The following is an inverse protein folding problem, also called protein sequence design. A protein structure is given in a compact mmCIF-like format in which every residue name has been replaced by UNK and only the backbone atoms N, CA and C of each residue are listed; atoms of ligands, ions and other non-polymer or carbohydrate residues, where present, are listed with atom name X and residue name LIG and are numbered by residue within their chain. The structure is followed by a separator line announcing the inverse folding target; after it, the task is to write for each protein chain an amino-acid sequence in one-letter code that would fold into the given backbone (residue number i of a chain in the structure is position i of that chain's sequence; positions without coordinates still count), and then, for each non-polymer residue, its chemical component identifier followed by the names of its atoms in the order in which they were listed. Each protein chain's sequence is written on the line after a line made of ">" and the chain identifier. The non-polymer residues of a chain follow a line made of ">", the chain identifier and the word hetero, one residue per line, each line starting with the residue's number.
data_IF_717065781078
#
_entry.id   IF_717065781078
#
_cell.length_a   1.000
_cell.length_b   1.000
_cell.length_c   1.000
_cell.angle_alpha   90.00
_cell.angle_beta   90.00
_cell.angle_gamma   90.00
#
_symmetry.space_group_name_H-M   'P 1'
#
loop_
_entity.id
_entity.type
_entity.pdbx_description
1 polymer ?
#
# COMPACT_ATOMS: atom_id res chain seq x y z
N UNK A 1 12.40 40.35 -54.26
CA UNK A 1 11.20 40.62 -53.95
C UNK A 1 10.80 39.23 -52.99
N UNK A 2 10.70 38.95 -52.00
CA UNK A 2 10.98 37.68 -50.89
C UNK A 2 9.76 36.36 -51.06
N UNK A 3 10.81 35.63 -50.64
CA UNK A 3 10.07 34.32 -50.67
C UNK A 3 9.98 33.83 -49.42
N UNK A 4 8.61 34.39 -48.69
CA UNK A 4 8.07 33.80 -47.29
C UNK A 4 8.06 32.17 -47.18
N UNK A 5 9.53 32.25 -46.36
CA UNK A 5 9.13 30.56 -45.85
C UNK A 5 8.31 30.60 -44.64
N UNK A 6 6.98 30.38 -44.95
CA UNK A 6 6.17 30.41 -43.53
C UNK A 6 6.06 28.80 -43.39
N UNK A 7 7.47 27.76 -42.24
CA UNK A 7 7.19 26.95 -42.06
C UNK A 7 6.47 26.95 -40.74
N UNK A 8 5.04 26.69 -41.03
CA UNK A 8 4.09 26.30 -39.97
C UNK A 8 4.53 24.67 -39.50
N UNK A 9 5.45 24.65 -38.19
CA UNK A 9 5.67 23.32 -37.91
C UNK A 9 4.20 23.76 -36.92
N UNK A 10 2.95 22.50 -37.47
CA UNK A 10 1.49 22.21 -36.69
C UNK A 10 2.27 21.39 -35.58
N UNK A 11 2.19 21.39 -34.75
CA UNK A 11 2.77 20.73 -33.66
C UNK A 11 1.59 19.84 -33.36
N UNK A 12 1.42 18.99 -33.66
CA UNK A 12 -0.06 18.18 -33.43
C UNK A 12 -0.06 17.88 -32.31
N UNK A 13 -0.46 18.65 -31.65
CA UNK A 13 -1.54 18.33 -30.53
C UNK A 13 -2.45 17.31 -30.53
N UNK A 14 -2.42 16.44 -31.10
CA UNK A 14 -3.23 15.28 -31.79
C UNK A 14 -3.74 14.49 -30.59
N UNK A 15 -4.56 14.28 -30.24
CA UNK A 15 -5.45 13.26 -28.73
C UNK A 15 -4.76 12.31 -28.54
N UNK A 16 -3.73 12.66 -27.58
CA UNK A 16 -2.90 11.45 -27.03
C UNK A 16 -4.00 10.60 -26.28
N UNK A 17 -4.07 9.27 -26.79
CA UNK A 17 -5.81 8.54 -26.00
C UNK A 17 -4.98 8.70 -24.52
N UNK A 18 -5.97 9.17 -24.12
CA UNK A 18 -6.10 8.93 -22.75
C UNK A 18 -5.27 7.70 -21.95
N UNK A 19 -5.81 6.67 -22.33
CA UNK A 19 -5.06 5.30 -22.25
C UNK A 19 -3.94 5.07 -22.38
N UNK A 20 -3.32 5.41 -23.55
CA UNK A 20 -2.06 5.54 -23.95
C UNK A 20 -0.87 6.37 -23.48
N UNK A 21 -1.33 7.29 -22.37
CA UNK A 21 -0.39 8.30 -21.10
C UNK A 21 -0.58 7.69 -20.17
N UNK A 22 -1.84 6.96 -19.98
CA UNK A 22 -1.82 6.09 -18.74
C UNK A 22 -0.80 5.34 -18.52
N UNK A 23 -1.12 4.57 -19.95
CA UNK A 23 0.35 3.09 -19.79
C UNK A 23 1.88 3.76 -19.93
N UNK A 24 2.01 4.72 -20.39
CA UNK A 24 3.51 5.82 -20.09
C UNK A 24 3.92 6.02 -18.52
N UNK A 25 2.65 5.94 -18.36
CA UNK A 25 3.03 6.15 -16.84
C UNK A 25 2.82 5.64 -15.63
N UNK A 26 2.51 4.28 -15.87
CA UNK A 26 2.33 2.82 -14.85
C UNK A 26 3.34 2.99 -13.82
N UNK A 27 4.79 3.34 -14.11
CA UNK A 27 5.86 3.25 -12.89
C UNK A 27 5.48 4.56 -11.99
N UNK A 28 4.42 5.46 -12.49
CA UNK A 28 4.93 6.98 -11.61
C UNK A 28 3.72 6.73 -10.85
N UNK A 29 2.30 5.88 -11.75
CA UNK A 29 1.59 5.70 -10.79
C UNK A 29 1.44 5.07 -9.30
N UNK A 30 2.81 3.94 -9.26
CA UNK A 30 2.90 3.44 -7.80
C UNK A 30 3.47 4.81 -6.89
N UNK A 31 3.63 5.73 -7.48
CA UNK A 31 4.48 6.73 -6.26
C UNK A 31 3.22 7.00 -5.27
N UNK A 32 2.37 7.16 -5.50
CA UNK A 32 1.21 7.76 -4.59
C UNK A 32 0.41 6.78 -3.67
N UNK A 33 0.05 5.37 -4.19
CA UNK A 33 0.04 4.30 -3.67
C UNK A 33 1.44 3.82 -1.89
N UNK A 34 2.47 3.91 -2.82
CA UNK A 34 3.64 3.69 -2.25
C UNK A 34 3.40 4.83 -0.69
N UNK A 35 3.52 6.05 -1.52
CA UNK A 35 3.35 7.15 -0.57
C UNK A 35 2.35 7.30 0.75
N UNK A 36 0.86 6.51 0.20
CA UNK A 36 -0.10 6.37 1.17
C UNK A 36 0.42 4.92 2.34
N UNK A 37 1.25 3.98 1.79
CA UNK A 37 1.55 2.74 2.59
C UNK A 37 2.60 3.46 3.61
N UNK A 38 3.63 3.86 3.42
CA UNK A 38 4.27 4.46 4.08
C UNK A 38 4.02 5.65 5.27
N UNK A 39 3.01 6.46 4.79
CA UNK A 39 2.34 7.12 5.28
C UNK A 39 1.45 6.40 6.67
N UNK A 40 0.57 6.08 6.25
CA UNK A 40 -0.14 4.74 7.26
C UNK A 40 0.81 4.31 8.04
N UNK A 41 1.96 2.94 7.32
CA UNK A 41 2.59 2.84 8.56
C UNK A 41 3.59 3.29 9.52
N UNK A 42 4.29 4.42 8.87
CA UNK A 42 4.79 5.53 9.96
C UNK A 42 4.04 5.62 11.09
N UNK A 43 2.98 6.56 11.07
CA UNK A 43 1.86 6.94 11.92
C UNK A 43 1.65 5.38 12.80
N UNK A 44 1.55 3.99 12.12
CA UNK A 44 1.02 2.65 13.06
C UNK A 44 2.42 2.48 13.76
N UNK A 45 3.59 2.94 13.47
CA UNK A 45 5.10 2.54 14.07
C UNK A 45 5.28 3.57 15.45
N UNK A 46 4.58 4.46 15.14
CA UNK A 46 4.28 5.63 16.37
C UNK A 46 3.40 5.63 17.38
N UNK A 47 1.91 4.86 16.68
CA UNK A 47 0.70 4.47 17.90
C UNK A 47 0.52 2.63 18.61
N UNK A 48 1.89 1.98 18.57
CA UNK A 48 1.91 1.23 18.42
C UNK A 48 0.79 0.14 19.99
N UNK A 49 1.12 1.17 20.82
CA UNK A 49 -0.04 0.93 22.19
C UNK A 49 -1.42 0.51 22.15
N UNK A 50 -1.79 1.91 20.74
CA UNK A 50 -3.43 2.20 20.44
C UNK A 50 -3.02 0.71 19.28
N UNK A 51 -2.70 0.30 19.07
CA UNK A 51 -2.83 -0.97 18.34
C UNK A 51 -3.19 -2.55 19.25
N UNK A 52 -2.63 -2.23 20.31
CA UNK A 52 -2.62 -3.14 21.14
C UNK A 52 -4.18 -2.91 22.02
N UNK A 53 -4.31 -1.67 22.40
CA UNK A 53 -5.78 -1.36 23.01
C UNK A 53 -6.95 -1.73 21.89
N UNK A 54 -6.36 -1.22 20.62
CA UNK A 54 -7.38 -1.21 19.83
C UNK A 54 -7.90 -3.28 19.70
N UNK A 55 -6.36 -4.02 19.06
CA UNK A 55 -7.25 -5.22 19.07
C UNK A 55 -7.78 -5.87 20.17
N UNK A 56 -7.27 -5.51 21.78
CA UNK A 56 -8.23 -5.76 22.86
C UNK A 56 -9.43 -5.33 22.85
N UNK A 57 -9.89 -4.21 22.20
CA UNK A 57 -11.71 -3.89 22.21
C UNK A 57 -12.03 -4.31 21.33
N UNK A 58 -11.35 -5.07 19.72
CA UNK A 58 -11.97 -6.20 18.80
C UNK A 58 -12.59 -7.70 19.32
N UNK A 59 -12.48 -7.96 21.00
CA UNK A 59 -12.87 -9.23 21.21
C UNK A 59 -14.56 -8.62 22.17
N UNK A 60 -14.43 -7.51 22.87
CA UNK A 60 -15.22 -6.81 23.62
C UNK A 60 -16.41 -7.07 22.99
N UNK A 61 -18.23 -7.66 23.23
CA UNK A 61 -19.05 -7.83 22.97
C UNK A 61 -19.92 -6.11 23.65
N UNK A 62 -19.56 -5.61 21.95
CA UNK A 62 -20.44 -4.36 22.22
C UNK A 62 -21.36 -4.24 21.60
N UNK A 63 -22.82 -3.47 21.96
CA UNK A 63 -23.79 -3.85 21.72
C UNK A 63 -23.73 -2.18 20.03
N UNK A 64 -23.88 -3.02 19.08
CA UNK A 64 -23.80 -2.58 17.66
C UNK A 64 -22.74 -3.44 16.99
N UNK A 65 -23.05 -3.64 15.39
CA UNK A 65 -22.23 -4.37 14.63
C UNK A 65 -20.99 -3.34 13.86
N UNK A 66 -20.10 -3.40 14.24
CA UNK A 66 -18.87 -2.68 13.40
C UNK A 66 -18.33 -3.38 12.05
N UNK A 67 -19.36 -3.38 10.94
CA UNK A 67 -19.27 -4.19 9.69
C UNK A 67 -17.96 -3.55 9.55
N UNK A 68 -17.34 -2.29 9.30
CA UNK A 68 -16.11 -2.02 8.81
C UNK A 68 -15.06 -2.46 9.53
N UNK A 69 -14.81 -2.59 10.80
CA UNK A 69 -13.95 -3.13 11.30
C UNK A 69 -13.38 -5.04 10.71
N UNK A 70 -14.86 -5.22 10.80
CA UNK A 70 -15.16 -6.92 9.99
C UNK A 70 -14.17 -6.83 8.55
N UNK A 71 -14.75 -6.04 8.14
CA UNK A 71 -14.01 -6.17 6.49
C UNK A 71 -12.76 -5.53 6.60
N UNK A 72 -12.24 -4.25 7.04
CA UNK A 72 -10.96 -4.24 7.36
C UNK A 72 -10.29 -5.44 7.89
N UNK A 73 -10.31 -6.29 8.81
CA UNK A 73 -10.24 -7.68 9.34
C UNK A 73 -10.04 -8.56 8.72
N UNK A 74 -11.22 -8.96 7.72
CA UNK A 74 -11.00 -9.72 6.51
C UNK A 74 -9.96 -9.38 5.30
N UNK A 75 -10.43 -8.33 4.97
CA UNK A 75 -9.20 -7.77 4.05
C UNK A 75 -7.45 -8.29 4.83
N UNK A 76 -6.74 -7.97 5.97
CA UNK A 76 -5.98 -7.84 6.43
C UNK A 76 -5.60 -9.63 6.63
N UNK A 77 -6.73 -10.25 6.98
CA UNK A 77 -6.61 -11.79 7.05
C UNK A 77 -6.60 -12.47 5.85
N UNK A 78 -6.96 -12.07 5.03
CA UNK A 78 -6.81 -12.18 3.28
C UNK A 78 -5.45 -12.12 2.51
N UNK A 79 -4.80 -10.89 2.89
CA UNK A 79 -3.65 -10.96 2.61
C UNK A 79 -2.34 -11.40 3.08
N UNK A 80 -2.77 -11.52 4.65
CA UNK A 80 -1.20 -12.03 5.38
C UNK A 80 -1.50 -13.15 5.73
N UNK A 81 -2.53 -13.95 5.35
CA UNK A 81 -2.80 -15.23 5.83
C UNK A 81 -3.14 -15.26 6.69
N UNK A 82 -3.70 -14.48 7.63
CA UNK A 82 -3.67 -14.49 9.35
C UNK A 82 -5.23 -15.93 9.63
N UNK A 83 -4.88 -16.31 10.75
CA UNK A 83 -6.15 -17.60 10.92
C UNK A 83 -6.01 -18.00 12.28
N UNK A 84 -7.30 -18.47 12.73
CA UNK A 84 -7.92 -18.08 14.32
C UNK A 84 -7.53 -19.65 14.26
N UNK A 85 -7.38 -20.00 15.52
CA UNK A 85 -6.93 -21.28 16.20
C UNK A 85 -8.39 -21.93 16.79
N UNK A 86 -9.25 -20.86 17.09
CA UNK A 86 -10.01 -21.42 17.38
C UNK A 86 -11.01 -22.99 16.35
N UNK A 87 -11.34 -23.59 17.10
CA UNK A 87 -12.12 -24.85 16.84
C UNK A 87 -13.57 -24.88 15.93
N UNK A 88 -13.60 -25.28 15.07
CA UNK A 88 -14.97 -25.32 14.70
C UNK A 88 -16.28 -25.10 14.96
N UNK A 89 -17.36 -24.39 15.22
CA UNK A 89 -18.46 -23.80 15.54
C UNK A 89 -18.63 -22.13 16.24
N UNK A 90 -17.44 -21.63 15.34
CA UNK A 90 -17.72 -20.18 16.18
C UNK A 90 -17.23 -19.21 14.77
N UNK A 91 -18.85 -19.28 14.16
CA UNK A 91 -18.93 -18.94 12.39
C UNK A 91 -18.85 -17.50 12.82
N UNK A 92 -17.94 -16.62 12.55
CA UNK A 92 -18.20 -15.25 12.94
C UNK A 92 -17.18 -13.85 13.57
N UNK A 93 -16.85 -14.90 14.72
CA UNK A 93 -15.72 -14.10 15.40
C UNK A 93 -14.27 -14.81 15.28
N UNK A 94 -14.07 -15.87 13.92
CA UNK A 94 -12.76 -16.31 13.67
C UNK A 94 -11.80 -15.18 13.12
N UNK A 95 -12.15 -14.39 12.31
CA UNK A 95 -11.62 -13.03 11.53
C UNK A 95 -11.31 -12.01 12.67
N UNK A 96 -11.93 -11.41 13.21
CA UNK A 96 -11.75 -10.63 14.10
C UNK A 96 -10.62 -10.85 15.35
N UNK A 97 -11.08 -12.12 16.11
CA UNK A 97 -10.11 -12.96 16.84
C UNK A 97 -8.78 -13.33 16.17
N UNK A 98 -8.99 -13.82 14.52
CA UNK A 98 -7.54 -13.62 14.19
C UNK A 98 -7.00 -12.39 14.16
N UNK A 99 -7.74 -11.40 13.60
CA UNK A 99 -7.05 -9.83 13.78
C UNK A 99 -6.04 -9.57 14.87
N UNK A 100 -7.80 -9.52 15.54
CA UNK A 100 -7.02 -8.80 17.44
C UNK A 100 -5.98 -9.96 17.72
N UNK A 101 -5.79 -10.98 17.67
CA UNK A 101 -4.49 -11.92 18.08
C UNK A 101 -3.04 -11.36 17.34
N UNK A 102 -3.21 -10.75 16.04
CA UNK A 102 -1.87 -10.10 15.70
C UNK A 102 -1.60 -9.16 15.91
N UNK A 103 -2.63 -8.09 16.31
CA UNK A 103 -2.47 -7.04 17.13
C UNK A 103 -2.06 -6.88 18.33
N UNK A 104 -2.15 -7.84 18.97
CA UNK A 104 -1.62 -8.08 20.17
C UNK A 104 0.23 -7.96 20.00
N UNK A 105 0.35 -8.41 19.36
CA UNK A 105 2.23 -8.48 18.41
C UNK A 105 1.91 -7.14 17.90
N UNK A 106 2.39 -5.72 17.66
CA UNK A 106 2.24 -5.47 16.96
C UNK A 106 3.32 -5.28 16.17
N UNK A 107 4.74 -5.31 17.00
CA UNK A 107 6.01 -5.29 16.26
C UNK A 107 5.66 -6.38 14.88
N UNK A 108 5.31 -7.53 15.44
CA UNK A 108 5.18 -8.69 13.83
C UNK A 108 3.88 -8.55 13.06
N UNK A 109 3.10 -7.36 13.07
CA UNK A 109 1.93 -7.05 12.47
C UNK A 109 2.80 -6.22 11.81
N UNK A 110 3.68 -4.92 12.09
CA UNK A 110 4.43 -4.09 11.50
C UNK A 110 5.30 -4.55 10.51
N UNK A 111 5.84 -5.83 11.16
CA UNK A 111 6.98 -6.20 10.18
C UNK A 111 6.37 -7.13 9.24
N UNK A 112 5.11 -7.88 8.81
CA UNK A 112 4.24 -8.16 7.82
C UNK A 112 4.19 -7.07 7.05
N UNK A 113 3.29 -5.55 7.19
CA UNK A 113 2.81 -4.58 6.71
C UNK A 113 4.09 -4.31 5.62
N UNK A 114 5.30 -4.28 6.39
CA UNK A 114 6.31 -3.96 5.83
C UNK A 114 6.91 -4.72 4.59
N UNK A 115 7.26 -6.23 5.28
CA UNK A 115 7.81 -7.20 4.20
C UNK A 115 7.27 -7.20 3.07
N UNK A 116 5.57 -6.88 3.13
CA UNK A 116 4.39 -6.76 2.13
C UNK A 116 4.71 -6.45 0.54
N UNK A 117 4.91 -7.80 -0.19
CA UNK A 117 4.87 -7.23 -1.79
C UNK A 117 4.24 -7.07 -2.28
N UNK A 118 3.71 -5.90 -2.78
CA UNK A 118 2.29 -6.01 -3.72
C UNK A 118 2.77 -6.27 -5.08
N UNK A 119 3.90 -6.37 -5.59
CA UNK A 119 4.05 -6.92 -6.74
C UNK A 119 4.19 -8.73 -7.23
N UNK A 120 4.08 -8.82 -5.44
CA UNK A 120 3.83 -10.50 -5.29
C UNK A 120 2.52 -11.00 -5.19
N UNK A 121 1.46 -10.15 -4.90
CA UNK A 121 0.03 -10.77 -4.85
C UNK A 121 -0.57 -11.18 -5.86
N UNK A 122 -1.20 -12.64 -5.79
CA UNK A 122 -2.23 -13.08 -6.43
C UNK A 122 -3.38 -12.31 -6.92
N UNK A 123 -3.19 -12.79 -8.15
CA UNK A 123 -4.94 -11.71 -8.79
C UNK A 123 -6.34 -11.93 -7.92
N UNK A 124 -5.85 -12.98 -7.56
CA UNK A 124 -6.91 -13.88 -7.13
C UNK A 124 -7.38 -12.75 -5.35
N UNK A 125 -6.07 -12.58 -4.61
CA UNK A 125 -6.47 -12.30 -3.91
C UNK A 125 -6.81 -10.68 -3.92
N UNK A 126 -5.88 -10.16 -4.71
CA UNK A 126 -6.58 -8.67 -5.15
C UNK A 126 -7.84 -8.30 -5.22
N UNK A 127 -8.33 -9.63 -6.49
CA UNK A 127 -9.75 -9.04 -6.53
C UNK A 127 -10.68 -9.49 -5.20
N UNK A 128 -10.55 -10.59 -4.54
CA UNK A 128 -11.07 -10.72 -3.17
C UNK A 128 -11.41 -9.58 -1.98
N UNK A 129 -9.66 -8.66 -2.00
CA UNK A 129 -9.99 -7.44 -1.49
C UNK A 129 -10.20 -6.89 -1.57
N UNK A 130 -10.28 -6.23 -3.06
CA UNK A 130 -11.11 -5.04 -3.88
C UNK A 130 -12.67 -5.25 -4.29
N UNK A 131 -12.90 -6.21 -3.69
CA UNK A 131 -14.63 -6.87 -3.84
C UNK A 131 -15.26 -6.45 -2.41
N UNK A 132 -14.62 -6.59 -1.19
CA UNK A 132 -14.39 -6.41 0.39
C UNK A 132 -14.34 -4.82 0.55
N UNK A 133 -13.39 -4.48 -0.35
CA UNK A 133 -12.75 -2.79 -0.01
C UNK A 133 -14.37 -2.02 -0.61
N UNK A 134 -14.54 -2.18 -1.68
CA UNK A 134 -16.08 -1.63 -2.19
C UNK A 134 -17.85 -1.68 -1.60
N UNK A 135 -17.47 -2.70 -0.67
CA UNK A 135 -18.42 -2.71 0.09
C UNK A 135 -18.19 -1.77 1.54
N UNK A 136 -17.03 -1.26 2.09
CA UNK A 136 -16.82 -0.40 2.79
C UNK A 136 -16.53 0.93 2.14
N UNK A 137 -17.39 2.12 2.14
CA UNK A 137 -17.63 3.44 2.02
C UNK A 137 -15.81 3.98 2.89
N UNK A 138 -14.77 3.66 3.07
CA UNK A 138 -13.70 3.83 3.46
C UNK A 138 -13.84 5.17 3.63
N UNK A 139 -14.42 6.07 4.15
CA UNK A 139 -14.33 7.41 4.52
C UNK A 139 -14.32 7.50 6.10
N UNK A 140 -13.39 8.25 6.42
CA UNK A 140 -13.24 8.92 7.74
C UNK A 140 -14.55 8.64 8.71
N UNK A 141 -15.59 8.99 7.99
CA UNK A 141 -17.14 9.49 8.85
C UNK A 141 -17.56 7.59 9.04
N UNK A 142 -17.00 6.86 8.26
CA UNK A 142 -17.51 5.25 8.66
C UNK A 142 -16.67 4.18 9.44
N UNK A 143 -16.06 4.86 10.00
CA UNK A 143 -14.88 3.89 10.83
C UNK A 143 -14.89 4.18 12.15
N UNK A 144 -15.68 5.33 12.48
CA UNK A 144 -15.72 6.20 13.75
C UNK A 144 -14.68 7.15 13.86
N UNK A 145 -14.32 7.11 15.32
CA UNK A 145 -13.22 8.16 15.42
C UNK A 145 -12.01 7.26 15.79
N UNK A 146 -11.72 6.02 15.53
CA UNK A 146 -10.52 5.16 15.22
C UNK A 146 -9.43 5.29 14.76
N UNK A 147 -8.64 6.00 14.87
CA UNK A 147 -7.69 6.28 13.92
C UNK A 147 -6.67 5.18 13.25
N UNK A 148 -6.71 4.69 14.31
CA UNK A 148 -5.91 3.19 14.46
C UNK A 148 -6.61 2.28 12.93
N UNK A 149 -7.72 2.30 12.79
CA UNK A 149 -8.33 1.17 11.91
C UNK A 149 -8.38 2.25 10.59
N UNK A 150 -8.43 3.50 10.25
CA UNK A 150 -8.12 4.14 9.41
C UNK A 150 -6.86 3.98 8.71
N UNK A 151 -5.86 4.07 8.99
CA UNK A 151 -4.46 3.70 8.74
C UNK A 151 -4.38 2.30 8.27
N UNK A 152 -5.08 0.94 8.75
CA UNK A 152 -4.90 0.20 8.93
C UNK A 152 -5.81 -0.13 7.55
N UNK A 153 -6.86 0.55 7.01
CA UNK A 153 -7.70 0.38 5.80
C UNK A 153 -6.83 1.43 5.08
N UNK A 154 -6.31 2.08 5.27
CA UNK A 154 -6.18 3.27 4.08
C UNK A 154 -4.66 1.76 3.30
N UNK A 155 -3.54 1.79 4.36
CA UNK A 155 -2.47 0.72 3.71
C UNK A 155 -2.87 -0.27 3.08
N UNK A 156 -3.93 -0.96 3.67
CA UNK A 156 -4.52 -1.90 2.82
C UNK A 156 -4.88 -1.87 1.22
N UNK A 157 -5.92 -0.66 0.79
CA UNK A 157 -6.60 -0.03 0.00
C UNK A 157 -4.99 0.04 -0.98
N UNK A 158 -4.14 0.87 -0.56
CA UNK A 158 -2.67 1.59 -1.10
C UNK A 158 -2.28 0.48 -1.45
N UNK A 159 -2.05 -0.81 -0.74
CA UNK A 159 -1.01 -2.00 -0.88
C UNK A 159 -2.24 -3.04 -2.23
N UNK A 160 -3.58 -2.59 -2.40
CA UNK A 160 -4.30 -3.84 -3.66
C UNK A 160 -3.82 -2.75 -4.72
N UNK A 161 -3.94 -0.96 -4.61
CA UNK A 161 -3.88 -0.13 -5.84
C UNK A 161 -2.74 -0.36 -6.37
N UNK A 162 -1.43 -0.47 -5.61
CA UNK A 162 0.09 -0.90 -5.75
C UNK A 162 -0.61 -2.32 -6.68
N UNK A 163 -0.65 -3.38 -6.04
CA UNK A 163 -0.83 -4.85 -6.63
C UNK A 163 -1.80 -4.80 -8.04
N UNK A 164 -2.54 -3.91 -8.11
CA UNK A 164 -3.02 -3.86 -9.37
C UNK A 164 -2.25 -3.39 -10.30
N UNK A 165 -0.90 -1.79 -10.02
CA UNK A 165 -0.88 -1.69 -11.08
C UNK A 165 0.46 -2.53 -11.54
N UNK A 166 0.82 -3.25 -10.68
CA UNK A 166 1.90 -4.36 -11.10
C UNK A 166 1.43 -5.33 -11.96
N UNK A 167 -0.13 -5.50 -11.59
CA UNK A 167 -0.57 -6.70 -12.89
C UNK A 167 -0.68 -5.83 -14.15
N UNK A 168 -1.08 -4.82 -14.10
CA UNK A 168 -1.03 -4.20 -15.39
C UNK A 168 0.47 -3.71 -15.81
N UNK A 169 1.41 -3.19 -15.25
CA UNK A 169 2.98 -3.61 -15.34
C UNK A 169 3.00 -5.01 -16.02
N UNK A 170 2.98 -6.14 -15.52
CA UNK A 170 3.02 -7.50 -15.75
C UNK A 170 1.86 -7.34 -17.55
N UNK A 171 1.13 -7.68 -17.30
CA UNK A 171 0.16 -7.39 -18.42
C UNK A 171 0.62 -6.99 -20.05
N UNK A 172 1.65 -5.32 -19.34
CA UNK A 172 1.71 -4.40 -20.56
C UNK A 172 3.13 -5.30 -21.14
N UNK A 173 4.02 -5.43 -20.65
CA UNK A 173 5.40 -6.83 -20.83
C UNK A 173 5.16 -7.85 -21.21
N UNK A 174 3.76 -8.24 -20.98
CA UNK A 174 3.64 -9.67 -21.72
C UNK A 174 3.48 -9.71 -23.16
N UNK A 175 2.82 -8.13 -23.26
CA UNK A 175 2.15 -7.99 -24.40
C UNK A 175 3.12 -6.88 -25.55
N UNK A 176 4.38 -6.85 -25.05
CA UNK A 176 5.28 -6.26 -25.48
C UNK A 176 5.51 -4.23 -25.58
N UNK A 177 4.39 -3.70 -24.77
CA UNK A 177 4.07 -2.55 -24.97
C UNK A 177 5.25 -1.78 -23.70
N UNK A 178 5.90 -2.45 -22.92
CA UNK A 178 6.86 -1.87 -21.65
C UNK A 178 7.95 -3.06 -22.61
N UNK A 179 9.54 -2.33 -22.07
CA UNK A 179 10.53 -3.35 -22.37
C UNK A 179 10.55 -4.41 -20.92
N UNK A 180 10.78 -5.82 -21.09
CA UNK A 180 10.90 -6.69 -20.66
C UNK A 180 11.77 -6.51 -19.29
N UNK A 181 12.52 -6.23 -19.58
CA UNK A 181 14.29 -5.89 -19.28
C UNK A 181 13.68 -4.63 -17.75
N UNK A 182 12.92 -3.31 -17.79
CA UNK A 182 12.73 -2.55 -17.37
C UNK A 182 11.37 -2.84 -16.13
N UNK A 183 10.46 -4.32 -16.96
CA UNK A 183 9.14 -4.43 -16.34
C UNK A 183 9.79 -5.33 -14.82
N UNK A 184 10.53 -6.31 -15.32
CA UNK A 184 11.54 -7.29 -14.99
C UNK A 184 11.91 -6.04 -13.62
N UNK A 185 13.11 -4.93 -13.73
CA UNK A 185 13.54 -4.35 -12.27
C UNK A 185 12.35 -3.36 -11.23
N UNK A 186 11.23 -3.68 -11.82
CA UNK A 186 10.16 -3.40 -10.77
C UNK A 186 9.63 -4.85 -10.11
N UNK A 187 8.99 -5.79 -11.13
CA UNK A 187 8.06 -7.01 -10.55
C UNK A 187 9.09 -7.88 -9.66
N UNK A 188 10.58 -7.95 -10.34
CA UNK A 188 11.78 -9.01 -9.69
C UNK A 188 12.42 -8.54 -8.19
N UNK A 189 11.90 -6.90 -8.07
CA UNK A 189 12.52 -6.65 -6.64
C UNK A 189 12.67 -7.32 -5.26
N UNK A 190 13.34 -8.00 -4.74
CA UNK A 190 13.37 -8.94 -3.61
C UNK A 190 12.55 -7.63 -2.71
N UNK A 191 13.01 -6.26 -2.47
CA UNK A 191 12.46 -5.46 -1.94
C UNK A 191 11.15 -5.00 -1.27
N UNK A 192 10.18 -4.70 -0.78
CA UNK A 192 8.93 -3.65 -1.15
C UNK A 192 9.39 -3.04 -1.31
N UNK A 193 7.86 -1.62 -1.92
CA UNK A 193 8.25 -0.29 -2.37
C UNK A 193 8.44 0.44 -0.89
N UNK A 194 7.35 0.17 0.39
CA UNK A 194 7.43 0.69 1.10
C UNK A 194 8.63 0.98 2.25
N UNK A 195 9.72 -0.20 2.17
CA UNK A 195 10.76 -0.55 2.72
C UNK A 195 11.54 0.37 2.42
N UNK A 196 11.80 0.45 0.73
CA UNK A 196 12.68 1.10 0.12
C UNK A 196 12.28 2.60 -0.19
N UNK A 197 11.36 3.15 0.19
CA UNK A 197 10.83 4.53 0.18
C UNK A 197 11.18 5.04 1.74
N UNK A 198 10.93 4.07 2.94
CA UNK A 198 11.27 4.50 3.93
C UNK A 198 12.92 4.42 4.32
N UNK A 199 14.03 3.36 3.89
CA UNK A 199 14.83 3.38 3.71
C UNK A 199 16.02 4.46 2.95
N UNK A 200 15.15 5.21 1.72
CA UNK A 200 15.70 6.56 1.11
C UNK A 200 15.46 7.90 1.93
N UNK A 201 14.54 7.58 3.16
CA UNK A 201 14.28 9.03 3.49
C UNK A 201 14.84 9.00 5.08
N UNK A 202 15.11 7.89 5.38
CA UNK A 202 16.60 7.99 6.45
C UNK A 202 18.20 8.13 5.96
N UNK A 203 18.26 7.75 4.80
CA UNK A 203 19.63 8.03 4.08
C UNK A 203 19.79 9.81 3.23
N UNK A 204 19.01 10.06 3.41
CA UNK A 204 18.78 11.70 3.25
C UNK A 204 18.78 12.53 3.95
N UNK A 205 18.99 12.28 4.89
CA UNK A 205 19.51 12.98 6.34
C UNK A 205 21.09 13.57 6.19
N UNK A 206 21.69 14.59 5.72
CA UNK A 206 22.67 14.63 5.68
C UNK A 206 23.03 14.59 7.54
N UNK A 207 23.48 13.39 7.66
CA UNK A 207 23.98 13.38 9.00
C UNK A 207 25.39 13.95 9.32
N UNK A 208 24.93 14.76 10.39
CA UNK A 208 26.11 16.07 10.73
C UNK A 208 27.75 15.40 10.59
N UNK A 209 28.02 15.59 9.66
CA UNK A 209 29.85 15.29 9.57
C UNK A 209 30.22 16.05 10.67
N UNK A 210 30.67 14.99 11.79
CA UNK A 210 31.70 16.20 12.89
C UNK A 210 32.81 16.96 12.04
N UNK A 211 32.34 18.36 12.70
CA UNK A 211 33.51 19.19 11.92
C UNK A 211 35.17 18.93 12.05
N UNK A 212 35.68 18.44 10.90
CA UNK A 212 36.75 17.83 10.94
C UNK A 212 37.79 18.87 10.94
N UNK A 213 38.61 18.99 12.47
CA UNK A 213 39.89 19.58 12.82
C UNK A 213 39.41 20.38 13.30
N UNK A 214 40.78 20.30 14.76
CA UNK A 214 41.02 21.23 15.03
C UNK A 214 42.57 20.56 15.87
N UNK A 215 43.18 19.96 15.02
CA UNK A 215 44.58 20.30 15.86
C UNK A 215 45.57 21.32 15.49
N UNK A 216 45.84 21.91 16.68
CA UNK A 216 46.42 22.47 16.78
C UNK A 216 48.01 22.63 17.28
N UNK A 217 49.16 22.92 16.69
CA UNK A 217 50.85 22.54 16.84
C UNK A 217 51.25 22.33 18.22
#
# INVERSE_FOLDING_TARGET
>A
MGNTLLTSQKIACGHTDRAHLQQNLLCDRLSQPTAEMVDALLFLQEHTDELVLFGKSLLRPEPGSRPSVELVASCCCTLFEYHSARREGEEGQGVLAAFAGVLEQPQQFLQDLMSMRAQALPKEKITQVEFLLQEVDIQAATLGSDEVLEKVAAFVKAAVDCAKIYCEIREAAHLGQIDRHQAAKLLDSPESDQRRMISAMHTGRPDGSPPAGHKEP
#
